data_IF_132874127519
#
_entry.id   IF_132874127519
#
_cell.length_a   1.000
_cell.length_b   1.000
_cell.length_c   1.000
_cell.angle_alpha   90.00
_cell.angle_beta   90.00
_cell.angle_gamma   90.00
#
_symmetry.space_group_name_H-M   'P 1'
#
loop_
_entity.id
_entity.type
_entity.pdbx_description
1 polymer ?
#
# COMPACT_ATOMS: atom_id res chain seq x y z
N UNK A 1 3.76 2.24 -28.36
CA UNK A 1 3.59 2.83 -27.16
C UNK A 1 2.78 4.23 -27.54
N UNK A 2 2.52 4.90 -28.40
CA UNK A 2 2.37 6.30 -28.48
C UNK A 2 0.68 6.39 -28.85
N UNK A 3 0.17 4.99 -28.78
CA UNK A 3 -1.61 4.87 -29.21
C UNK A 3 -1.95 4.33 -27.82
N UNK A 4 -1.69 3.99 -26.63
CA UNK A 4 -2.30 3.54 -25.64
C UNK A 4 -2.25 4.53 -24.36
N UNK A 5 -2.23 5.93 -24.99
CA UNK A 5 -2.61 7.13 -24.16
C UNK A 5 -2.77 7.20 -22.22
N UNK A 6 -1.35 6.36 -22.01
CA UNK A 6 -1.05 6.40 -20.55
C UNK A 6 -0.17 7.10 -20.38
N UNK A 7 0.25 7.96 -19.22
CA UNK A 7 1.17 8.52 -18.59
C UNK A 7 2.00 7.48 -17.55
N UNK A 8 3.37 7.57 -17.65
CA UNK A 8 4.39 6.67 -16.47
C UNK A 8 5.22 7.76 -15.99
N UNK A 9 5.64 7.60 -14.61
CA UNK A 9 6.52 7.82 -13.58
C UNK A 9 7.14 7.11 -13.14
N UNK A 10 8.59 7.40 -13.11
CA UNK A 10 9.91 5.76 -13.34
C UNK A 10 9.97 6.62 -12.08
N UNK A 11 10.91 5.43 -11.63
CA UNK A 11 11.52 5.75 -9.91
C UNK A 11 12.61 6.59 -9.75
N UNK A 12 13.08 6.61 -10.64
CA UNK A 12 14.43 7.87 -10.96
C UNK A 12 13.70 9.22 -11.24
N UNK A 13 12.42 9.31 -11.12
CA UNK A 13 11.98 10.05 -11.93
C UNK A 13 12.09 11.19 -13.37
N UNK A 14 12.96 10.87 -14.22
CA UNK A 14 13.41 10.91 -15.47
C UNK A 14 13.38 12.25 -15.91
N UNK A 15 13.92 13.10 -14.74
CA UNK A 15 13.58 14.24 -15.16
C UNK A 15 15.26 14.86 -16.21
N UNK A 16 14.40 15.63 -17.37
CA UNK A 16 15.55 16.22 -18.06
C UNK A 16 16.41 17.57 -17.84
N UNK A 17 17.58 16.88 -17.38
CA UNK A 17 18.06 18.35 -16.24
C UNK A 17 18.64 19.40 -16.65
N UNK A 18 18.89 19.09 -18.63
CA UNK A 18 19.06 20.24 -19.27
C UNK A 18 18.12 21.69 -19.21
N UNK A 19 16.31 21.29 -19.17
CA UNK A 19 15.29 21.92 -18.82
C UNK A 19 14.92 22.40 -18.08
N UNK A 20 13.91 23.45 -17.99
CA UNK A 20 13.14 23.96 -16.93
C UNK A 20 11.93 23.09 -16.75
N UNK A 21 11.27 23.48 -15.49
CA UNK A 21 9.76 22.71 -15.00
C UNK A 21 8.80 22.81 -16.48
N UNK A 22 8.65 23.88 -17.18
CA UNK A 22 7.44 23.98 -18.25
C UNK A 22 8.59 23.22 -19.26
N UNK A 23 9.51 23.59 -19.92
CA UNK A 23 9.82 22.55 -20.50
C UNK A 23 9.87 21.27 -20.33
N UNK A 24 10.48 20.72 -19.63
CA UNK A 24 10.21 19.13 -18.96
C UNK A 24 8.61 18.61 -19.05
N UNK A 25 7.31 19.54 -18.40
CA UNK A 25 5.78 19.31 -18.43
C UNK A 25 5.35 19.42 -20.03
N UNK A 26 6.19 20.33 -20.86
CA UNK A 26 5.42 20.53 -22.14
C UNK A 26 6.39 19.42 -23.37
N UNK A 27 6.74 18.92 -23.17
CA UNK A 27 7.92 18.00 -23.94
C UNK A 27 6.83 16.17 -24.33
N UNK A 28 6.07 16.12 -23.53
CA UNK A 28 5.54 15.05 -24.00
C UNK A 28 4.09 15.48 -25.34
N UNK A 29 4.02 16.75 -24.75
CA UNK A 29 3.12 17.72 -26.02
C UNK A 29 3.76 17.29 -26.78
N UNK A 30 4.80 18.47 -26.94
CA UNK A 30 5.82 18.78 -28.69
C UNK A 30 6.23 17.55 -29.18
N UNK A 31 5.79 16.36 -28.30
CA UNK A 31 6.62 14.92 -29.25
C UNK A 31 5.41 14.29 -29.92
N UNK A 32 4.25 14.65 -29.50
CA UNK A 32 2.99 14.08 -29.27
C UNK A 32 2.33 13.79 -30.80
N UNK A 33 1.78 12.61 -31.62
CA UNK A 33 1.59 13.28 -33.14
C UNK A 33 0.32 14.14 -33.15
N UNK A 34 -0.26 14.39 -32.21
CA UNK A 34 -1.25 15.85 -32.45
C UNK A 34 -0.39 16.50 -32.14
N UNK A 35 -0.78 17.53 -32.87
CA UNK A 35 0.12 19.02 -32.99
C UNK A 35 -0.74 19.95 -32.06
N UNK A 36 0.14 20.69 -31.46
CA UNK A 36 -0.69 21.31 -30.12
C UNK A 36 0.00 22.94 -30.50
N UNK A 37 -0.79 23.99 -30.95
CA UNK A 37 -0.50 25.41 -30.67
C UNK A 37 0.20 25.53 -29.72
N UNK A 38 1.15 26.80 -29.69
CA UNK A 38 1.64 26.96 -28.12
C UNK A 38 0.93 27.55 -27.40
N UNK A 39 -0.18 28.53 -27.61
CA UNK A 39 -1.04 28.70 -26.77
C UNK A 39 -1.47 27.47 -26.04
N UNK A 40 -2.12 26.27 -26.82
CA UNK A 40 -2.72 24.84 -25.96
C UNK A 40 -1.54 24.72 -25.22
N UNK A 41 0.07 24.62 -25.50
CA UNK A 41 0.55 23.76 -25.49
C UNK A 41 0.68 24.50 -23.42
N UNK A 42 0.73 26.06 -23.62
CA UNK A 42 0.82 26.73 -22.58
C UNK A 42 -0.19 26.71 -21.52
N UNK A 43 -1.78 26.38 -22.01
CA UNK A 43 -2.35 26.41 -21.04
C UNK A 43 -2.48 24.60 -20.23
N UNK A 44 -1.89 24.02 -21.46
CA UNK A 44 -2.08 22.37 -20.51
C UNK A 44 -1.07 22.21 -19.62
N UNK A 45 0.03 23.06 -19.99
CA UNK A 45 1.21 23.04 -19.33
C UNK A 45 0.71 23.70 -17.56
N UNK A 46 0.24 25.06 -17.53
CA UNK A 46 0.45 25.46 -16.38
C UNK A 46 -1.02 24.66 -15.72
N UNK A 47 -2.32 24.35 -16.67
CA UNK A 47 -3.19 23.57 -15.62
C UNK A 47 -2.92 22.12 -14.85
N UNK A 48 -1.55 21.52 -15.66
CA UNK A 48 -1.19 20.59 -14.77
C UNK A 48 0.11 20.65 -14.03
N UNK A 49 0.96 22.33 -13.83
CA UNK A 49 1.48 22.16 -13.06
C UNK A 49 0.54 22.87 -12.02
N UNK A 50 -0.75 23.95 -12.09
CA UNK A 50 -1.62 23.89 -11.05
C UNK A 50 -1.74 22.91 -10.05
N UNK A 51 -2.40 21.45 -10.99
CA UNK A 51 -3.05 20.52 -10.29
C UNK A 51 -1.82 19.95 -9.48
N UNK A 52 -0.05 20.08 -9.58
CA UNK A 52 0.20 19.47 -8.42
C UNK A 52 0.99 20.53 -7.79
N UNK A 53 0.84 21.77 -7.85
CA UNK A 53 1.46 23.28 -6.84
C UNK A 53 2.64 23.09 -7.58
N UNK A 54 2.91 22.97 -8.55
CA UNK A 54 4.31 23.70 -8.85
C UNK A 54 4.02 25.50 -9.55
N UNK A 55 3.00 25.68 -9.96
CA UNK A 55 2.58 27.29 -10.68
C UNK A 55 3.34 27.96 -9.69
N UNK A 56 4.12 28.89 -10.64
CA UNK A 56 4.95 29.97 -10.12
C UNK A 56 6.55 29.64 -10.16
N UNK A 57 6.68 28.30 -10.78
CA UNK A 57 8.07 27.64 -10.92
C UNK A 57 8.36 27.27 -12.20
N UNK A 58 7.55 28.00 -13.13
CA UNK A 58 7.60 27.08 -14.68
C UNK A 58 8.72 27.47 -15.19
N UNK A 59 9.54 28.64 -14.48
CA UNK A 59 11.03 29.14 -15.35
C UNK A 59 12.38 28.38 -14.65
N UNK A 60 11.74 27.86 -13.34
CA UNK A 60 12.91 27.61 -12.86
C UNK A 60 13.76 25.79 -12.96
N UNK A 61 14.83 25.91 -13.42
CA UNK A 61 15.60 24.63 -13.97
C UNK A 61 15.50 23.95 -12.87
N UNK A 62 15.12 22.23 -13.50
CA UNK A 62 14.87 21.16 -12.98
C UNK A 62 15.36 20.71 -11.96
N UNK A 63 16.29 20.45 -12.14
CA UNK A 63 18.16 20.13 -10.89
C UNK A 63 17.74 21.07 -9.78
N UNK A 64 17.28 22.20 -9.76
CA UNK A 64 17.06 22.95 -8.84
C UNK A 64 15.83 22.91 -7.39
N UNK A 65 15.12 21.70 -8.00
CA UNK A 65 14.25 21.68 -7.31
C UNK A 65 14.51 20.73 -6.26
N UNK A 66 13.79 20.59 -5.14
CA UNK A 66 13.73 19.84 -4.40
C UNK A 66 13.46 18.11 -4.65
N UNK A 67 13.71 17.23 -3.72
CA UNK A 67 12.96 15.73 -4.40
C UNK A 67 11.93 15.93 -4.48
N UNK A 68 10.37 15.84 -3.66
CA UNK A 68 9.29 16.58 -3.53
C UNK A 68 8.72 17.11 -4.92
N UNK A 69 9.73 18.33 -5.18
CA UNK A 69 9.08 18.93 -5.99
C UNK A 69 9.49 18.16 -7.50
N UNK A 70 10.40 17.62 -7.38
CA UNK A 70 10.68 17.05 -8.63
C UNK A 70 10.12 16.01 -8.90
N UNK A 71 9.08 14.82 -7.78
CA UNK A 71 8.32 14.11 -8.31
C UNK A 71 6.71 15.10 -8.63
N UNK A 72 6.64 15.93 -8.50
CA UNK A 72 5.59 16.68 -8.61
C UNK A 72 5.63 16.99 -9.97
N UNK A 73 6.81 17.56 -10.40
CA UNK A 73 7.31 17.70 -11.64
C UNK A 73 7.01 16.51 -12.88
N UNK A 74 7.64 15.55 -12.04
CA UNK A 74 7.43 14.20 -13.36
C UNK A 74 5.97 13.70 -13.30
N UNK A 75 4.95 13.60 -12.40
CA UNK A 75 3.90 13.79 -12.13
C UNK A 75 3.30 14.93 -13.36
N UNK A 76 3.82 15.81 -13.02
CA UNK A 76 2.86 17.14 -14.32
C UNK A 76 3.40 16.45 -15.73
N UNK A 77 4.28 16.01 -15.61
CA UNK A 77 4.57 15.77 -17.05
C UNK A 77 3.75 14.57 -17.79
N UNK A 78 3.31 13.41 -16.82
CA UNK A 78 2.69 12.00 -16.95
C UNK A 78 1.15 12.63 -17.57
N UNK A 79 0.85 13.67 -16.38
CA UNK A 79 -0.77 13.88 -16.97
C UNK A 79 -0.95 15.19 -17.70
N UNK A 80 0.40 15.77 -18.50
CA UNK A 80 -0.31 16.64 -19.27
C UNK A 80 -0.97 16.51 -20.40
N UNK A 81 -0.80 15.58 -20.64
CA UNK A 81 -1.17 14.58 -21.76
C UNK A 81 -3.13 14.01 -21.50
N UNK A 82 -3.30 14.56 -20.40
CA UNK A 82 -4.50 13.48 -20.08
C UNK A 82 -4.71 12.22 -20.24
N UNK A 83 -3.85 11.30 -19.72
CA UNK A 83 -3.96 9.88 -20.23
C UNK A 83 -5.10 9.07 -18.97
N UNK A 84 -5.62 8.36 -19.95
CA UNK A 84 -6.39 6.94 -19.07
C UNK A 84 -6.15 6.12 -18.46
N UNK A 85 -5.00 6.20 -17.97
CA UNK A 85 -4.17 5.40 -17.09
C UNK A 85 -2.98 6.17 -16.65
N UNK A 86 -2.54 5.88 -15.76
CA UNK A 86 -1.23 6.53 -14.74
C UNK A 86 -0.58 5.35 -14.19
N UNK A 87 0.72 5.05 -14.77
CA UNK A 87 1.76 3.83 -14.32
C UNK A 87 2.23 4.95 -13.34
N UNK A 88 2.51 4.30 -11.97
CA UNK A 88 3.68 4.82 -10.96
C UNK A 88 4.45 3.53 -10.32
N UNK A 89 5.77 3.91 -11.33
CA UNK A 89 6.71 2.89 -11.14
C UNK A 89 7.49 3.51 -9.43
N UNK A 90 7.56 2.64 -8.19
CA UNK A 90 8.31 3.17 -6.91
C UNK A 90 8.62 4.17 -6.86
N UNK A 91 7.48 5.18 -7.22
CA UNK A 91 7.64 7.01 -7.04
C UNK A 91 8.22 7.33 -5.69
N UNK A 92 8.00 6.70 -5.19
CA UNK A 92 8.29 7.38 -3.46
C UNK A 92 9.61 6.62 -2.98
N UNK A 93 10.17 5.56 -3.88
CA UNK A 93 11.52 5.16 -3.47
C UNK A 93 12.88 5.88 -2.86
N UNK A 94 12.92 6.99 -3.34
CA UNK A 94 13.77 7.90 -3.24
C UNK A 94 13.70 8.73 -2.48
N UNK A 95 12.70 8.58 -1.61
CA UNK A 95 12.46 10.12 -0.24
C UNK A 95 12.89 9.30 0.88
N UNK A 96 13.10 10.43 1.83
CA UNK A 96 13.45 10.21 3.20
C UNK A 96 12.01 10.03 3.74
N UNK A 97 12.12 9.17 4.84
CA UNK A 97 10.71 9.04 5.71
C UNK A 97 9.72 10.13 6.23
N UNK A 98 10.04 11.33 6.44
CA UNK A 98 9.45 12.11 6.74
C UNK A 98 8.53 13.09 5.48
N UNK A 99 9.56 13.03 4.15
CA UNK A 99 8.88 13.60 3.08
C UNK A 99 8.29 12.38 2.45
N UNK A 100 8.63 10.65 2.33
CA UNK A 100 7.51 10.13 1.85
C UNK A 100 6.46 10.07 2.48
N UNK A 101 6.19 10.04 4.00
CA UNK A 101 4.51 10.29 4.48
C UNK A 101 3.74 11.74 3.58
N UNK A 102 4.75 12.74 3.81
CA UNK A 102 3.90 13.98 3.30
C UNK A 102 3.64 13.48 1.89
N UNK A 103 4.48 13.04 1.06
CA UNK A 103 4.02 13.01 -0.55
C UNK A 103 3.05 11.91 -0.33
N UNK A 104 2.99 10.65 0.57
CA UNK A 104 1.73 9.67 0.41
C UNK A 104 0.62 10.38 0.58
N UNK A 105 0.19 11.25 1.87
CA UNK A 105 -1.20 12.10 1.85
C UNK A 105 -1.29 13.07 0.48
N UNK A 106 -0.49 13.54 0.23
CA UNK A 106 -0.64 13.83 -1.18
C UNK A 106 -1.00 13.83 -2.49
N UNK A 107 -0.18 12.37 -3.04
CA UNK A 107 -0.46 11.83 -3.97
C UNK A 107 -2.25 10.86 -3.91
N UNK A 108 -2.56 10.69 -2.50
CA UNK A 108 -4.05 9.96 -2.14
C UNK A 108 -5.17 11.31 -2.95
N UNK A 109 -4.50 12.73 -2.44
CA UNK A 109 -5.53 13.60 -2.89
C UNK A 109 -5.72 13.83 -4.17
N UNK A 110 -4.28 13.93 -4.81
CA UNK A 110 -4.45 14.17 -5.77
C UNK A 110 -5.27 13.03 -6.88
N UNK A 111 -5.16 11.57 -6.43
CA UNK A 111 -5.56 10.47 -6.70
C UNK A 111 -7.37 10.66 -6.75
N UNK A 112 -7.71 11.14 -5.81
CA UNK A 112 -8.94 11.52 -5.58
C UNK A 112 -9.52 12.70 -6.49
N UNK A 113 -9.08 13.27 -7.05
CA UNK A 113 -9.10 14.62 -7.63
C UNK A 113 -8.65 14.41 -9.13
N UNK A 114 -8.02 13.82 -9.42
CA UNK A 114 -7.84 13.26 -11.02
C UNK A 114 -8.66 12.32 -11.56
N UNK A 115 -9.47 11.44 -10.82
CA UNK A 115 -10.55 10.50 -11.55
C UNK A 115 -9.79 9.48 -12.43
N UNK A 116 -8.44 9.42 -12.29
CA UNK A 116 -7.34 8.67 -13.54
C UNK A 116 -7.18 7.06 -12.77
N UNK A 117 -6.96 6.09 -13.70
CA UNK A 117 -7.12 5.08 -13.46
C UNK A 117 -5.99 4.63 -13.06
N UNK A 118 -5.17 4.13 -11.90
CA UNK A 118 -3.36 4.69 -11.85
C UNK A 118 -3.26 2.88 -11.32
N UNK A 119 -2.43 2.67 -12.02
CA UNK A 119 -1.62 1.12 -11.31
C UNK A 119 -0.28 2.09 -11.05
N UNK A 120 -0.40 1.41 -9.34
CA UNK A 120 0.68 1.47 -8.09
C UNK A 120 1.66 0.40 -7.66
N UNK A 121 2.89 0.89 -8.33
CA UNK A 121 4.17 -0.74 -7.83
C UNK A 121 5.16 0.01 -6.91
N UNK A 122 5.02 -0.69 -5.83
CA UNK A 122 5.73 -0.50 -4.42
C UNK A 122 6.33 -1.87 -3.84
N UNK A 123 7.24 -1.45 -3.21
CA UNK A 123 7.64 -2.73 -2.34
C UNK A 123 7.33 -1.95 -0.73
N UNK A 124 6.96 -0.83 -0.75
CA UNK A 124 6.58 -0.47 0.61
C UNK A 124 4.76 -1.00 0.88
N UNK A 125 4.85 -1.83 2.33
CA UNK A 125 3.50 -2.35 2.44
C UNK A 125 2.31 -1.11 3.05
N UNK A 126 3.41 -0.13 3.63
CA UNK A 126 2.07 1.20 4.08
C UNK A 126 1.98 2.15 3.16
N UNK A 127 2.68 1.97 1.89
CA UNK A 127 2.14 2.87 0.61
C UNK A 127 0.97 1.70 0.08
N UNK A 128 1.48 0.74 -0.24
CA UNK A 128 -0.17 -0.22 -1.06
C UNK A 128 -1.06 -0.01 0.18
N UNK A 129 -1.30 0.01 0.93
CA UNK A 129 -2.40 -0.37 2.16
C UNK A 129 -3.30 1.17 2.30
N UNK A 130 -2.13 1.84 1.91
CA UNK A 130 -2.61 3.60 2.20
C UNK A 130 -3.38 4.00 0.94
N UNK A 131 -2.96 3.91 0.01
CA UNK A 131 -2.90 4.28 -1.47
C UNK A 131 -3.61 4.15 -2.16
N UNK A 132 -4.08 2.16 -1.93
CA UNK A 132 -4.96 1.23 -3.14
C UNK A 132 -6.05 1.41 -2.92
N UNK A 133 -7.01 1.33 -3.70
CA UNK A 133 -8.63 0.74 -3.49
C UNK A 133 -8.60 -1.26 -3.69
N UNK A 134 -7.69 -1.54 -4.41
CA UNK A 134 -7.22 -3.01 -5.20
C UNK A 134 -5.61 -3.36 -4.52
N UNK A 135 -5.39 -4.42 -4.25
CA UNK A 135 -3.85 -4.77 -4.01
C UNK A 135 -3.68 -6.07 -5.04
N UNK A 136 -2.47 -6.11 -5.16
CA UNK A 136 -2.36 -7.69 -5.83
C UNK A 136 -0.91 -7.90 -5.58
N UNK A 137 -0.95 -8.79 -4.45
CA UNK A 137 0.52 -9.74 -4.24
C UNK A 137 1.18 -10.17 -5.24
N UNK A 138 2.64 -10.25 -5.69
CA UNK A 138 3.37 -10.66 -6.23
C UNK A 138 4.11 -11.77 -5.85
N UNK A 139 4.39 -12.92 -5.84
CA UNK A 139 5.87 -13.81 -5.39
C UNK A 139 5.94 -14.39 -6.47
N UNK A 140 7.46 -14.64 -6.93
CA UNK A 140 7.86 -15.11 -7.97
C UNK A 140 7.24 -15.52 -8.96
N UNK A 141 7.07 -14.10 -9.54
CA UNK A 141 6.08 -13.66 -10.65
C UNK A 141 4.79 -14.20 -10.95
N UNK A 142 4.71 -14.92 -9.62
CA UNK A 142 2.84 -14.68 -9.80
C UNK A 142 1.95 -14.22 -8.80
N UNK A 143 0.95 -13.74 -9.33
CA UNK A 143 -0.07 -12.84 -8.15
C UNK A 143 -0.62 -14.02 -7.14
N UNK A 144 -0.29 -14.02 -6.43
CA UNK A 144 -0.78 -14.68 -5.02
C UNK A 144 -1.83 -14.74 -4.31
N UNK A 145 -2.42 -13.05 -4.02
CA UNK A 145 -3.90 -12.67 -3.86
C UNK A 145 -3.69 -11.37 -4.51
N UNK A 146 -5.48 -10.89 -4.48
CA UNK A 146 -5.78 -9.62 -5.16
C UNK A 146 -6.92 -9.31 -3.69
N UNK A 147 -7.25 -8.23 -3.79
CA UNK A 147 -8.18 -7.51 -2.89
C UNK A 147 -8.09 -6.45 -1.93
N UNK A 148 -9.25 -6.05 -1.36
CA UNK A 148 -9.33 -4.78 -0.73
C UNK A 148 -7.90 -4.51 0.19
N UNK A 149 -7.19 -3.43 0.34
CA UNK A 149 -6.24 -3.36 1.42
C UNK A 149 -6.89 -4.19 2.84
N UNK A 150 -7.95 -3.90 3.43
CA UNK A 150 -8.12 -4.80 4.13
C UNK A 150 -8.56 -6.00 4.44
N UNK A 151 -8.90 -6.58 2.76
CA UNK A 151 -8.94 -8.25 2.72
C UNK A 151 -7.58 -9.16 2.99
N UNK A 152 -7.07 -8.16 2.39
CA UNK A 152 -5.41 -8.42 2.58
C UNK A 152 -4.81 -8.54 3.69
N UNK A 153 -4.87 -7.27 4.55
CA UNK A 153 -4.27 -7.38 5.97
C UNK A 153 -4.79 -8.24 7.18
N UNK A 154 -6.43 -8.47 6.90
CA UNK A 154 -7.48 -9.54 7.86
C UNK A 154 -7.73 -10.40 7.21
N UNK A 155 -7.29 -10.85 6.07
CA UNK A 155 -8.15 -12.35 5.34
C UNK A 155 -6.93 -12.47 4.56
N UNK A 156 -5.13 -12.92 4.69
CA UNK A 156 -4.42 -13.04 3.74
C UNK A 156 -4.55 -15.03 4.25
N UNK A 157 -4.32 -15.40 2.17
CA UNK A 157 -4.97 -16.13 1.32
C UNK A 157 -4.15 -17.41 1.75
N UNK A 158 -2.41 -17.12 2.74
CA UNK A 158 -1.48 -18.23 2.83
C UNK A 158 -0.76 -17.08 3.91
N UNK A 159 0.25 -18.58 4.20
CA UNK A 159 1.64 -17.65 5.50
C UNK A 159 2.61 -16.58 4.61
N UNK A 160 2.71 -16.75 3.27
CA UNK A 160 3.30 -15.84 2.87
C UNK A 160 2.72 -14.09 2.48
N UNK A 161 1.49 -14.61 2.31
CA UNK A 161 1.04 -12.99 2.59
C UNK A 161 0.48 -12.80 3.89
N UNK A 162 0.47 -13.49 4.76
CA UNK A 162 0.07 -13.47 6.05
C UNK A 162 1.60 -12.44 7.09
N UNK A 163 2.75 -13.23 6.45
CA UNK A 163 3.82 -12.58 7.02
C UNK A 163 4.56 -11.30 5.92
N UNK A 164 3.90 -11.10 4.77
CA UNK A 164 4.59 -10.29 3.98
C UNK A 164 3.79 -8.96 3.99
N UNK A 165 2.67 -8.97 4.83
CA UNK A 165 1.85 -7.83 5.24
C UNK A 165 1.78 -7.65 6.53
N UNK A 166 2.39 -6.92 6.91
CA UNK A 166 2.86 -6.59 8.28
C UNK A 166 3.08 -7.74 9.26
N UNK A 167 3.45 -7.47 10.94
CA UNK A 167 3.85 -8.57 11.99
C UNK A 167 2.76 -9.15 12.02
N UNK A 168 3.17 -10.48 12.17
CA UNK A 168 1.80 -11.46 12.56
C UNK A 168 2.76 -12.74 13.37
N UNK A 169 1.49 -13.03 14.42
CA UNK A 169 2.29 -14.27 15.23
C UNK A 169 1.42 -15.39 14.70
N UNK A 170 2.25 -16.34 13.86
CA UNK A 170 1.52 -17.56 13.21
C UNK A 170 1.98 -18.92 14.34
N UNK A 171 0.70 -19.78 15.33
CA UNK A 171 0.75 -20.33 15.45
C UNK A 171 0.24 -21.63 15.10
N UNK A 172 0.78 -22.97 14.95
CA UNK A 172 0.27 -24.01 14.02
C UNK A 172 -0.90 -24.48 14.92
N UNK A 173 -1.26 -25.24 14.55
CA UNK A 173 -2.62 -25.93 14.97
C UNK A 173 -3.43 -26.74 14.43
N UNK A 174 -4.30 -27.97 15.59
CA UNK A 174 -4.78 -28.89 14.69
C UNK A 174 -6.95 -28.49 15.32
N UNK A 175 -7.54 -28.49 14.15
CA UNK A 175 -9.20 -28.19 14.07
C UNK A 175 -9.44 -29.24 15.08
N UNK A 176 -9.95 -29.45 16.30
CA UNK A 176 -10.60 -30.18 17.30
C UNK A 176 -12.11 -30.30 17.13
N UNK A 177 -12.54 -29.14 16.82
CA UNK A 177 -14.42 -29.21 16.93
C UNK A 177 -14.70 -27.83 16.08
N UNK A 178 -16.11 -27.80 15.86
CA UNK A 178 -17.07 -26.69 15.45
C UNK A 178 -17.72 -25.92 16.85
N UNK A 179 -17.53 -24.64 16.49
CA UNK A 179 -17.80 -24.02 18.08
C UNK A 179 -19.47 -23.97 17.23
N UNK A 180 -20.03 -24.40 18.62
CA UNK A 180 -21.49 -24.13 18.33
C UNK A 180 -22.64 -22.80 18.09
N UNK A 181 -21.81 -21.55 18.08
CA UNK A 181 -21.78 -20.22 18.17
C UNK A 181 -22.12 -20.11 16.67
N UNK A 182 -23.44 -19.83 16.12
CA UNK A 182 -22.95 -19.29 14.46
C UNK A 182 -22.88 -17.80 14.81
N UNK A 183 -21.92 -17.29 14.39
CA UNK A 183 -21.56 -15.70 14.69
C UNK A 183 -22.55 -14.97 13.35
N UNK A 184 -23.32 -14.90 13.02
CA UNK A 184 -24.24 -14.07 11.92
C UNK A 184 -23.83 -13.20 11.50
N UNK A 185 -22.66 -12.14 11.59
CA UNK A 185 -22.46 -11.31 10.53
C UNK A 185 -21.94 -11.64 9.59
N UNK A 186 -20.90 -12.47 8.97
CA UNK A 186 -20.03 -12.29 7.84
C UNK A 186 -19.89 -13.61 7.80
N UNK A 187 -21.00 -14.73 7.47
CA UNK A 187 -20.76 -16.19 7.80
C UNK A 187 -19.45 -16.78 7.92
N UNK A 188 -18.87 -16.47 8.89
CA UNK A 188 -17.98 -16.97 9.64
C UNK A 188 -17.60 -18.05 9.92
N UNK A 189 -17.08 -18.96 10.27
CA UNK A 189 -17.28 -20.48 10.88
C UNK A 189 -16.06 -20.13 12.10
N UNK A 190 -17.01 -20.73 13.67
CA UNK A 190 -16.18 -20.64 14.18
C UNK A 190 -15.45 -22.31 14.79
N UNK A 191 -13.95 -22.55 14.99
CA UNK A 191 -13.61 -23.82 15.07
C UNK A 191 -12.56 -23.63 16.55
N UNK A 192 -12.55 -24.48 17.49
CA UNK A 192 -11.99 -25.10 18.18
C UNK A 192 -10.71 -25.18 17.97
N UNK A 193 -9.29 -25.14 18.02
CA UNK A 193 -8.16 -25.47 17.21
C UNK A 193 -6.86 -25.73 18.59
N UNK A 194 -6.51 -26.80 18.67
CA UNK A 194 -5.38 -27.58 19.47
C UNK A 194 -4.29 -26.66 18.90
N UNK A 195 -3.50 -26.32 20.00
CA UNK A 195 -2.39 -25.86 19.45
C UNK A 195 -0.92 -25.88 21.05
N UNK A 196 0.19 -25.67 20.61
CA UNK A 196 1.25 -25.95 21.61
C UNK A 196 0.76 -25.10 22.70
N UNK A 197 0.25 -23.97 22.81
CA UNK A 197 -0.75 -23.18 23.77
C UNK A 197 -1.81 -23.22 24.60
N UNK A 198 -2.27 -24.91 24.51
CA UNK A 198 -3.63 -24.97 24.29
C UNK A 198 -4.54 -24.84 23.28
N UNK A 199 -5.88 -25.01 23.69
CA UNK A 199 -6.84 -25.27 22.84
C UNK A 199 -7.56 -23.48 22.27
N UNK A 200 -7.40 -22.88 20.95
CA UNK A 200 -8.33 -21.33 20.70
C UNK A 200 -9.66 -21.49 20.36
N UNK A 201 -10.06 -20.31 20.08
CA UNK A 201 -10.96 -20.37 19.45
C UNK A 201 -10.94 -19.42 18.22
N UNK A 202 -11.28 -19.89 16.83
CA UNK A 202 -10.34 -19.17 15.43
C UNK A 202 -12.18 -19.24 14.61
N UNK A 203 -11.56 -17.92 14.20
CA UNK A 203 -12.98 -17.40 13.08
C UNK A 203 -11.85 -17.50 11.47
N UNK A 204 -13.13 -17.96 10.86
CA UNK A 204 -12.61 -18.16 9.08
C UNK A 204 -13.99 -17.89 8.45
N UNK A 205 -13.65 -17.51 7.05
CA UNK A 205 -14.56 -17.37 5.93
C UNK A 205 -14.57 -19.12 5.59
N UNK A 206 -13.64 -19.84 5.65
CA UNK A 206 -13.46 -20.91 4.95
C UNK A 206 -14.49 -21.98 5.48
N UNK A 207 -14.87 -23.50 5.45
CA UNK A 207 -15.07 -24.17 6.22
C UNK A 207 -14.18 -24.77 5.72
N UNK A 208 -13.93 -26.20 6.85
CA UNK A 208 -12.65 -26.69 7.33
C UNK A 208 -12.86 -27.77 7.71
N UNK A 209 -12.20 -28.73 7.82
CA UNK A 209 -12.44 -30.43 7.74
C UNK A 209 -11.81 -30.62 9.79
N UNK A 210 -12.91 -31.24 10.26
CA UNK A 210 -12.11 -31.69 11.80
C UNK A 210 -10.60 -32.38 11.35
N UNK A 211 -9.88 -32.32 12.47
CA UNK A 211 -8.25 -32.97 12.36
C UNK A 211 -7.75 -32.66 11.18
N UNK A 212 -8.14 -31.40 10.14
CA UNK A 212 -7.12 -30.22 9.58
C UNK A 212 -5.83 -29.85 9.95
N UNK A 213 -4.50 -29.83 10.12
CA UNK A 213 -3.72 -29.31 10.36
C UNK A 213 -3.75 -27.26 9.65
N UNK A 214 -3.95 -26.27 10.46
CA UNK A 214 -3.98 -24.78 10.15
C UNK A 214 -3.28 -24.21 10.71
N UNK A 215 -2.75 -22.86 10.32
CA UNK A 215 -2.40 -21.53 10.72
C UNK A 215 -2.99 -20.39 11.42
N UNK A 216 -2.66 -20.30 12.69
CA UNK A 216 -3.74 -19.52 12.86
C UNK A 216 -3.15 -18.17 13.41
N UNK A 217 -3.07 -17.12 12.27
CA UNK A 217 -2.46 -15.63 12.26
C UNK A 217 -3.01 -15.04 12.98
N UNK A 218 -2.56 -14.05 14.32
CA UNK A 218 -2.39 -13.22 14.90
C UNK A 218 -1.68 -11.52 15.15
N UNK A 219 -2.81 -11.04 14.84
CA UNK A 219 -1.38 -9.52 14.21
C UNK A 219 -1.36 -9.42 16.39
N UNK A 220 -0.32 -8.77 16.09
CA UNK A 220 0.66 -8.00 17.77
C UNK A 220 -0.47 -7.34 18.17
N UNK A 221 -0.94 -5.78 17.51
CA UNK A 221 -2.08 -5.10 18.36
C UNK A 221 -3.25 -6.00 18.71
N UNK A 222 -3.62 -7.36 18.22
CA UNK A 222 -4.94 -7.88 18.66
C UNK A 222 -4.40 -8.84 19.94
N UNK A 223 -3.47 -8.48 20.60
CA UNK A 223 -3.10 -9.48 21.77
C UNK A 223 -2.91 -8.04 22.90
N UNK A 224 -3.77 -8.62 23.83
CA UNK A 224 -4.03 -7.73 25.13
C UNK A 224 -3.28 -8.18 26.54
N UNK A 225 -2.51 -7.59 26.95
CA UNK A 225 -1.58 -8.09 28.20
C UNK A 225 -2.77 -7.18 29.51
N UNK A 226 -2.68 -8.71 30.32
CA UNK A 226 -3.27 -8.38 31.69
C UNK A 226 -2.25 -9.33 32.45
N UNK A 227 -2.26 -8.23 33.86
CA UNK A 227 -2.01 -9.10 35.19
C UNK A 227 -3.12 -10.28 35.60
N UNK A 228 -4.16 -9.70 35.51
CA UNK A 228 -5.70 -10.72 36.13
C UNK A 228 -5.91 -11.82 34.88
N UNK A 229 -6.33 -12.57 35.20
CA UNK A 229 -6.97 -13.53 34.13
C UNK A 229 -8.17 -12.79 33.53
N UNK A 230 -8.06 -12.72 31.82
CA UNK A 230 -9.43 -11.59 31.69
C UNK A 230 -10.23 -12.70 31.64
N UNK A 231 -11.29 -12.01 31.32
CA UNK A 231 -13.21 -12.68 30.85
C UNK A 231 -12.75 -12.83 29.31
N UNK A 232 -12.65 -14.12 28.84
CA UNK A 232 -12.72 -14.29 27.21
C UNK A 232 -12.47 -15.72 27.04
N UNK A 233 -12.29 -16.47 26.39
CA UNK A 233 -12.25 -18.07 25.62
C UNK A 233 -10.51 -17.83 25.40
N UNK A 234 -10.03 -17.30 24.46
CA UNK A 234 -8.58 -16.93 23.96
C UNK A 234 -7.94 -16.01 25.38
N UNK A 235 -6.77 -16.87 26.07
CA UNK A 235 -6.48 -16.73 26.97
C UNK A 235 -4.64 -17.53 27.22
N UNK A 236 -3.79 -17.21 27.40
CA UNK A 236 -2.40 -17.74 27.83
C UNK A 236 -1.93 -17.18 28.90
N UNK A 237 -1.01 -18.01 29.32
CA UNK A 237 -0.24 -17.36 30.78
C UNK A 237 1.09 -17.40 29.94
N UNK A 238 2.06 -16.37 30.00
CA UNK A 238 3.11 -15.97 29.03
C UNK A 238 3.98 -15.41 30.30
N UNK A 239 5.63 -15.57 29.71
CA UNK A 239 6.78 -14.59 30.72
C UNK A 239 7.24 -13.70 29.89
N UNK A 240 6.98 -12.47 30.01
CA UNK A 240 8.05 -11.30 29.75
C UNK A 240 9.74 -11.75 28.80
N UNK A 241 10.29 -11.62 27.93
CA UNK A 241 11.40 -12.31 27.96
C UNK A 241 12.08 -10.82 27.35
N UNK A 242 11.01 -10.07 26.80
CA UNK A 242 12.00 -9.19 25.95
C UNK A 242 11.15 -7.81 25.88
N UNK A 243 11.36 -6.37 26.09
CA UNK A 243 10.98 -5.34 25.72
C UNK A 243 12.02 -4.16 24.83
N UNK A 244 11.82 -4.28 23.86
CA UNK A 244 11.69 -3.09 22.98
C UNK A 244 11.36 -2.10 22.69
N UNK A 245 12.15 -0.76 22.68
CA UNK A 245 12.08 0.70 22.45
C UNK A 245 12.01 1.43 21.49
N UNK A 246 10.87 0.79 20.41
CA UNK A 246 11.12 1.80 19.04
C UNK A 246 10.47 3.30 18.85
N UNK A 247 10.31 4.22 19.91
CA UNK A 247 9.99 5.11 19.78
C UNK A 247 8.32 5.28 20.03
N UNK A 248 7.88 4.64 18.70
CA UNK A 248 6.28 5.34 18.47
C UNK A 248 5.65 3.77 19.67
N UNK A 249 6.29 2.77 19.55
CA UNK A 249 5.34 1.42 20.31
C UNK A 249 6.54 1.11 20.93
N UNK A 250 6.34 0.17 21.38
CA UNK A 250 6.75 -1.00 22.39
C UNK A 250 6.95 -2.36 21.59
N UNK A 251 8.22 -2.88 21.34
CA UNK A 251 8.24 -4.45 20.43
C UNK A 251 8.15 -5.49 21.80
N UNK A 252 7.01 -6.24 22.43
CA UNK A 252 7.11 -7.23 23.10
C UNK A 252 7.06 -8.58 23.15
N UNK A 253 8.00 -9.65 23.54
CA UNK A 253 8.63 -10.62 23.10
C UNK A 253 7.59 -10.79 24.69
N UNK A 254 6.85 -12.64 23.94
CA UNK A 254 6.34 -13.18 25.17
C UNK A 254 6.78 -15.21 24.82
N UNK A 255 7.42 -15.45 25.88
CA UNK A 255 7.70 -16.90 26.12
C UNK A 255 6.63 -17.46 26.85
#
# INVERSE_FOLDING_TARGET
PNLRHFGMVFQSYAIWPHMNVFENTAFPLQTSSVKFSKIQIKNKVEAALQTVDLSGLETREATKLSGGQQQRLALARALVTEPRLLLLDEPLSNLDAQLRERMQVELKRLQQQLSVTTVYVTHDQNEALALSHQIGIINEGRIVQIGSPRDIYEHPSNRFVADFVGETNLIEGTINSKCKQEISADKKYCYQVQTVFGSIMALTTNSCQIGKQVLISIRPQDIHLSIQKPDGDNFWKATLENILFLGEHLDVRLN
#
